data_IF_527375546784
#
_entry.id   IF_527375546784
#
_cell.length_a   1.000
_cell.length_b   1.000
_cell.length_c   1.000
_cell.angle_alpha   90.00
_cell.angle_beta   90.00
_cell.angle_gamma   90.00
#
_symmetry.space_group_name_H-M   'P 1'
#
loop_
_entity.id
_entity.type
_entity.pdbx_description
1 polymer ?
#
# COMPACT_ATOMS: atom_id res chain seq x y z
N UNK A 1 -11.93 14.37 -8.32
CA UNK A 1 -12.58 13.53 -7.75
C UNK A 1 -12.23 12.91 -6.48
N UNK A 2 -13.03 12.45 -5.04
CA UNK A 2 -12.47 12.03 -4.45
C UNK A 2 -12.37 10.77 -4.44
N UNK A 3 -12.31 9.91 -3.65
CA UNK A 3 -12.16 8.41 -3.77
C UNK A 3 -13.63 8.01 -3.48
N UNK A 4 -14.15 8.49 -2.29
CA UNK A 4 -15.83 8.18 -2.66
C UNK A 4 -16.36 8.53 -3.06
N UNK A 5 -16.62 9.79 -3.66
CA UNK A 5 -17.32 10.10 -5.03
C UNK A 5 -16.83 8.85 -6.03
N UNK A 6 -15.79 8.59 -6.44
CA UNK A 6 -15.56 7.58 -7.46
C UNK A 6 -15.75 6.35 -6.91
N UNK A 7 -16.19 5.83 -5.99
CA UNK A 7 -16.42 4.64 -5.61
C UNK A 7 -18.05 4.75 -5.40
N UNK A 8 -18.48 5.71 -5.54
CA UNK A 8 -20.15 6.11 -5.27
C UNK A 8 -20.64 5.85 -6.87
N UNK A 9 -19.96 6.29 -7.80
CA UNK A 9 -19.89 6.07 -9.17
C UNK A 9 -19.64 4.78 -9.98
N UNK A 10 -18.52 3.64 -9.34
CA UNK A 10 -18.43 2.90 -9.99
C UNK A 10 -19.84 2.15 -9.27
N UNK A 11 -19.99 2.16 -7.88
CA UNK A 11 -21.54 1.75 -7.59
C UNK A 11 -22.59 1.86 -8.44
N UNK A 12 -22.73 3.09 -8.83
CA UNK A 12 -23.88 3.69 -9.94
C UNK A 12 -24.00 2.93 -11.47
N UNK A 13 -22.53 2.99 -11.47
CA UNK A 13 -22.12 1.71 -12.77
C UNK A 13 -22.93 0.70 -12.99
N UNK A 14 -21.98 0.39 -11.77
CA UNK A 14 -22.38 -1.39 -11.16
C UNK A 14 -24.01 -1.83 -11.15
N UNK A 15 -25.06 -0.97 -10.84
CA UNK A 15 -26.38 -0.90 -11.30
C UNK A 15 -26.89 -0.84 -12.39
N UNK A 16 -26.38 -0.70 -13.58
CA UNK A 16 -26.66 -0.31 -15.22
C UNK A 16 -26.09 -1.16 -15.94
N UNK A 17 -25.18 -2.34 -15.22
CA UNK A 17 -24.30 -3.62 -15.63
C UNK A 17 -24.68 -4.92 -15.68
N UNK A 18 -24.39 -5.24 -16.73
CA UNK A 18 -24.49 -7.12 -16.36
C UNK A 18 -24.51 -7.73 -15.06
N UNK A 19 -24.78 -8.46 -14.70
CA UNK A 19 -24.76 -9.31 -12.76
C UNK A 19 -22.60 -9.74 -12.55
N UNK A 20 -22.13 -10.00 -13.83
CA UNK A 20 -20.59 -10.17 -13.74
C UNK A 20 -19.86 -9.07 -13.69
N UNK A 21 -20.72 -8.16 -14.69
CA UNK A 21 -19.79 -6.55 -14.34
C UNK A 21 -19.93 -5.87 -12.97
N UNK A 22 -21.42 -6.29 -12.98
CA UNK A 22 -21.60 -5.18 -11.58
C UNK A 22 -20.46 -5.88 -10.30
N UNK A 23 -20.67 -7.25 -10.41
CA UNK A 23 -20.13 -7.62 -9.00
C UNK A 23 -18.49 -6.96 -9.08
N UNK A 24 -17.68 -7.42 -10.28
CA UNK A 24 -16.50 -6.70 -10.23
C UNK A 24 -16.27 -4.95 -10.02
N UNK A 25 -17.40 -4.48 -10.38
CA UNK A 25 -17.41 -2.67 -10.25
C UNK A 25 -17.53 -3.01 -8.48
N UNK A 26 -18.49 -3.43 -7.78
CA UNK A 26 -18.61 -3.57 -7.00
C UNK A 26 -17.59 -3.62 -5.83
N UNK A 27 -16.65 -4.37 -6.36
CA UNK A 27 -15.75 -5.35 -5.77
C UNK A 27 -14.39 -4.05 -5.57
N UNK A 28 -14.10 -3.59 -6.88
CA UNK A 28 -13.41 -2.68 -7.46
C UNK A 28 -13.24 -1.14 -6.32
N UNK A 29 -14.70 -1.32 -6.15
CA UNK A 29 -15.53 0.24 -5.34
C UNK A 29 -14.63 -0.17 -3.96
N UNK A 30 -14.59 -1.05 -3.63
CA UNK A 30 -14.65 -1.15 -1.82
C UNK A 30 -13.02 -0.53 -1.81
N UNK A 31 -12.22 -0.73 -2.55
CA UNK A 31 -10.90 -0.23 -2.82
C UNK A 31 -10.38 1.44 -2.60
N UNK A 32 -11.80 2.31 -2.65
CA UNK A 32 -11.57 3.60 -2.82
C UNK A 32 -12.88 4.02 -1.57
N UNK A 33 -13.70 3.03 -1.06
CA UNK A 33 -14.47 3.22 0.58
C UNK A 33 -13.73 3.47 1.52
N UNK A 34 -12.70 3.04 1.84
CA UNK A 34 -11.93 3.00 2.72
C UNK A 34 -10.96 4.43 2.91
N UNK A 35 -11.34 5.27 3.59
CA UNK A 35 -10.45 6.70 3.53
C UNK A 35 -10.99 7.68 4.03
N UNK A 36 -10.07 8.55 4.60
CA UNK A 36 -10.88 10.42 4.69
C UNK A 36 -10.70 10.98 3.62
N UNK A 37 -11.21 12.31 3.64
CA UNK A 37 -11.25 13.17 2.40
C UNK A 37 -10.20 13.54 1.65
N UNK A 38 -9.86 12.22 0.47
CA UNK A 38 -8.95 12.28 0.05
C UNK A 38 -9.32 11.56 -2.07
N UNK A 39 -7.90 12.52 -2.26
CA UNK A 39 -8.33 12.64 -4.00
C UNK A 39 -7.57 11.03 -4.25
N UNK A 40 -7.72 10.02 -5.56
CA UNK A 40 -7.53 9.54 -6.41
C UNK A 40 -6.08 9.42 -6.47
N UNK A 41 -5.91 10.62 -6.91
CA UNK A 41 -4.05 10.52 -7.03
C UNK A 41 -3.50 10.38 -5.98
N UNK A 42 -4.07 10.78 -4.43
CA UNK A 42 -3.13 10.48 -3.62
C UNK A 42 -3.65 9.05 -3.03
N UNK A 43 -4.60 8.30 -3.48
CA UNK A 43 -4.56 6.97 -3.51
C UNK A 43 -3.70 6.35 -4.07
N UNK A 44 -3.46 6.72 -5.43
CA UNK A 44 -3.21 5.47 -6.53
C UNK A 44 -1.41 5.88 -6.13
N UNK A 45 -0.63 6.98 -5.51
CA UNK A 45 0.81 6.95 -5.72
C UNK A 45 1.00 5.94 -4.14
N UNK A 46 0.00 4.95 -3.54
CA UNK A 46 0.12 4.02 -2.44
C UNK A 46 -0.04 2.60 -3.03
N UNK A 47 -0.67 3.08 -4.56
CA UNK A 47 -1.05 1.54 -4.90
C UNK A 47 0.42 0.99 -6.27
N UNK A 48 0.43 -0.17 -6.40
CA UNK A 48 1.46 -0.55 -6.96
C UNK A 48 1.01 -0.99 -8.44
N UNK A 49 1.17 -0.73 -9.87
CA UNK A 49 0.39 -1.35 -10.73
C UNK A 49 1.07 -3.07 -10.59
N UNK A 50 0.06 -3.75 -11.21
CA UNK A 50 -0.11 -5.19 -11.22
C UNK A 50 0.04 -5.73 -11.70
N UNK A 51 0.79 -6.95 -11.60
CA UNK A 51 1.64 -7.85 -13.00
C UNK A 51 0.65 -8.63 -13.19
N UNK A 52 -0.95 -8.83 -13.40
CA UNK A 52 -1.84 -9.28 -13.55
C UNK A 52 -3.31 -9.08 -12.95
N UNK A 53 -4.20 -8.95 -13.99
CA UNK A 53 -5.41 -8.24 -13.93
C UNK A 53 -6.67 -8.90 -14.68
N UNK A 54 -7.88 -8.57 -13.93
CA UNK A 54 -9.00 -8.70 -14.52
C UNK A 54 -9.43 -8.25 -15.79
N UNK A 55 -9.07 -8.81 -17.09
CA UNK A 55 -9.62 -7.89 -18.34
C UNK A 55 -10.93 -7.37 -18.49
N UNK A 56 -12.14 -8.15 -17.83
CA UNK A 56 -13.45 -7.49 -18.45
C UNK A 56 -13.89 -6.25 -17.17
N UNK A 57 -13.09 -6.23 -16.28
CA UNK A 57 -13.29 -4.98 -15.39
C UNK A 57 -12.36 -3.92 -16.05
N UNK A 58 -11.22 -4.04 -16.79
CA UNK A 58 -10.57 -3.15 -17.20
C UNK A 58 -11.22 -2.59 -18.87
N UNK A 59 -11.85 -3.64 -19.33
CA UNK A 59 -13.06 -2.94 -20.82
C UNK A 59 -13.81 -1.80 -19.94
N UNK A 60 -14.52 -2.25 -18.95
CA UNK A 60 -14.92 -1.99 -18.13
C UNK A 60 -15.35 -0.31 -17.68
N UNK A 61 -13.68 -0.32 -17.07
CA UNK A 61 -13.45 1.40 -16.68
C UNK A 61 -13.11 2.21 -17.84
N UNK A 62 -12.53 1.13 -19.16
CA UNK A 62 -12.12 1.98 -20.25
C UNK A 62 -13.63 2.59 -21.32
N UNK A 63 -14.69 1.90 -20.85
CA UNK A 63 -16.02 1.86 -21.93
C UNK A 63 -16.26 3.57 -20.77
N UNK A 64 -16.40 3.51 -19.48
CA UNK A 64 -16.41 4.08 -18.48
C UNK A 64 -15.79 5.86 -18.66
N UNK A 65 -14.36 5.82 -19.20
CA UNK A 65 -13.41 6.79 -19.21
C UNK A 65 -13.97 7.39 -20.91
N UNK A 66 -14.17 6.68 -21.48
CA UNK A 66 -14.66 7.12 -23.31
C UNK A 66 -15.98 7.86 -22.78
N UNK A 67 -17.35 7.11 -22.47
CA UNK A 67 -18.09 7.76 -21.30
C UNK A 67 -18.12 9.32 -21.15
N UNK A 68 -17.48 9.75 -20.30
CA UNK A 68 -16.47 10.63 -19.10
C UNK A 68 -16.27 11.73 -20.58
N UNK A 69 -15.16 11.40 -21.47
CA UNK A 69 -14.81 11.80 -22.48
C UNK A 69 -15.80 12.59 -23.14
N UNK A 70 -16.71 11.74 -24.01
CA UNK A 70 -17.96 12.28 -24.79
C UNK A 70 -18.49 13.26 -24.40
N UNK A 71 -18.58 12.80 -23.00
CA UNK A 71 -19.81 13.73 -22.07
C UNK A 71 -19.31 15.06 -21.78
N UNK A 72 -17.63 15.21 -22.28
CA UNK A 72 -17.09 17.31 -21.78
C UNK A 72 -16.50 16.55 -20.19
N UNK A 73 -16.74 15.48 -19.83
CA UNK A 73 -16.12 15.11 -18.18
C UNK A 73 -14.92 14.85 -17.98
N UNK A 74 -14.02 15.51 -18.61
CA UNK A 74 -12.47 15.64 -18.59
C UNK A 74 -11.80 15.06 -17.56
N UNK A 75 -12.18 15.77 -16.24
CA UNK A 75 -11.12 15.88 -15.08
C UNK A 75 -11.69 14.28 -14.47
N UNK A 76 -13.41 13.51 -14.56
CA UNK A 76 -13.26 12.31 -14.35
C UNK A 76 -12.50 11.66 -15.17
N UNK A 77 -12.58 11.34 -16.77
CA UNK A 77 -11.61 10.75 -17.67
C UNK A 77 -10.28 10.51 -17.34
N UNK A 78 -9.81 11.60 -16.77
CA UNK A 78 -8.12 11.86 -16.60
C UNK A 78 -8.13 10.82 -15.34
N UNK A 79 -9.25 10.93 -14.26
CA UNK A 79 -8.97 10.18 -13.07
C UNK A 79 -8.87 8.62 -13.65
N UNK A 80 -9.83 8.21 -13.82
CA UNK A 80 -9.80 6.89 -14.43
C UNK A 80 -9.02 6.16 -15.55
N UNK A 81 -8.19 6.77 -16.32
CA UNK A 81 -6.87 7.28 -17.29
C UNK A 81 -5.97 6.98 -16.44
N UNK A 82 -5.45 7.74 -15.00
CA UNK A 82 -4.79 7.42 -14.37
C UNK A 82 -4.70 5.96 -13.22
N UNK A 83 -6.07 5.33 -13.06
CA UNK A 83 -6.51 4.36 -12.29
C UNK A 83 -5.95 2.89 -13.21
N UNK A 84 -6.60 3.45 -14.67
CA UNK A 84 -5.98 2.27 -16.00
C UNK A 84 -4.53 1.61 -15.60
N UNK A 85 -3.71 3.11 -15.56
CA UNK A 85 -2.22 2.77 -15.12
C UNK A 85 -1.89 1.50 -14.55
N UNK A 86 -2.83 0.99 -13.30
CA UNK A 86 -2.60 0.05 -12.29
C UNK A 86 -2.85 -1.19 -13.36
N UNK A 87 -3.55 -1.26 -14.65
CA UNK A 87 -3.66 -2.50 -15.17
C UNK A 87 -2.40 -2.56 -16.17
N UNK A 88 -0.91 -2.59 -15.49
CA UNK A 88 0.21 -3.19 -16.64
C UNK A 88 0.32 -3.99 -17.14
N UNK A 89 -0.15 -5.40 -16.36
CA UNK A 89 0.37 -6.80 -16.83
C UNK A 89 -0.43 -7.56 -17.53
N UNK A 90 -0.37 -8.82 -17.53
CA UNK A 90 -1.34 -10.00 -18.25
C UNK A 90 -2.47 -10.40 -17.96
N UNK A 91 -3.70 -9.71 -19.05
CA UNK A 91 -4.79 -10.13 -18.65
C UNK A 91 -4.77 -11.70 -17.98
N UNK A 92 -6.01 -12.24 -16.87
CA UNK A 92 -5.78 -13.74 -16.25
C UNK A 92 -5.84 -13.49 -14.93
N UNK A 93 -6.06 -12.42 -14.14
CA UNK A 93 -6.58 -12.40 -12.56
C UNK A 93 -7.98 -12.06 -12.13
N UNK A 94 -8.14 -13.12 -11.04
CA UNK A 94 -9.12 -12.89 -10.47
C UNK A 94 -9.26 -11.37 -9.94
N UNK A 95 -10.43 -10.63 -9.65
CA UNK A 95 -10.06 -9.40 -8.97
C UNK A 95 -9.71 -9.40 -7.60
N UNK A 96 -10.00 -10.48 -7.07
CA UNK A 96 -9.27 -10.23 -5.38
C UNK A 96 -7.76 -10.74 -5.79
N UNK A 97 -7.61 -11.20 -6.61
CA UNK A 97 -5.72 -11.57 -6.39
C UNK A 97 -5.36 -9.82 -7.22
N UNK A 98 -6.27 -9.51 -8.26
CA UNK A 98 -5.71 -7.89 -8.81
C UNK A 98 -5.80 -6.82 -7.22
N UNK A 99 -6.86 -6.69 -6.58
CA UNK A 99 -6.76 -5.97 -5.23
C UNK A 99 -6.08 -5.89 -4.41
N UNK A 100 -5.69 -7.44 -4.32
CA UNK A 100 -4.80 -7.61 -3.34
C UNK A 100 -2.92 -7.67 -3.85
N UNK A 101 -2.90 -7.52 -5.24
CA UNK A 101 -1.44 -7.10 -5.82
C UNK A 101 -1.33 -5.42 -5.88
N UNK A 102 -2.62 -4.42 -6.10
CA UNK A 102 -2.92 -3.19 -6.04
C UNK A 102 -2.36 -2.61 -4.77
N UNK A 103 -3.04 -3.22 -4.00
CA UNK A 103 -3.00 -2.59 -2.11
C UNK A 103 -1.97 -3.62 -1.80
N UNK A 104 -1.32 -4.15 -2.36
CA UNK A 104 0.24 -4.75 -1.74
C UNK A 104 0.75 -3.74 -1.59
N UNK A 105 0.82 -2.94 -0.40
CA UNK A 105 1.76 -1.65 0.21
C UNK A 105 3.14 -1.84 -0.51
N UNK A 106 3.47 -0.93 -1.48
CA UNK A 106 4.76 -1.15 -2.29
C UNK A 106 5.85 -1.44 -1.45
N UNK A 107 6.22 -2.87 -1.24
CA UNK A 107 7.61 -3.33 -1.28
C UNK A 107 8.62 -2.81 -1.99
N UNK A 108 9.29 -1.60 -0.94
CA UNK A 108 10.76 -1.20 -1.78
C UNK A 108 10.98 -0.90 -3.10
N UNK A 109 10.02 -0.04 -3.73
CA UNK A 109 10.70 0.11 -5.12
C UNK A 109 11.16 1.06 -5.03
N UNK A 110 11.31 2.31 -4.62
CA UNK A 110 12.14 3.48 -4.61
C UNK A 110 12.93 3.87 -3.64
N UNK A 111 14.10 2.86 -3.00
CA UNK A 111 15.03 3.37 -2.46
C UNK A 111 16.29 4.04 -3.05
N UNK A 112 15.67 4.63 -4.36
CA UNK A 112 16.60 5.55 -5.41
C UNK A 112 16.98 6.88 -5.43
N UNK A 113 15.95 7.36 -4.81
CA UNK A 113 15.34 8.94 -4.68
C UNK A 113 16.31 9.53 -3.64
N UNK A 114 17.06 10.74 -4.26
CA UNK A 114 18.42 11.19 -3.97
C UNK A 114 18.63 11.20 -2.74
N UNK A 115 17.82 11.33 -1.57
CA UNK A 115 17.53 11.17 -0.28
C UNK A 115 18.54 9.89 0.70
N UNK A 116 18.30 8.68 -0.29
CA UNK A 116 18.99 7.58 0.57
C UNK A 116 20.24 7.04 -0.02
N UNK A 117 20.99 7.99 -0.92
CA UNK A 117 21.76 7.86 -1.89
C UNK A 117 23.15 7.12 -0.86
N UNK A 118 23.15 7.46 0.52
CA UNK A 118 24.19 7.14 1.73
C UNK A 118 23.81 6.32 2.51
N UNK A 119 22.45 5.65 2.08
CA UNK A 119 22.13 5.17 3.20
C UNK A 119 22.55 3.70 2.99
N UNK A 120 22.88 2.79 3.91
CA UNK A 120 23.49 1.20 3.66
C UNK A 120 22.08 0.30 3.11
N UNK A 121 22.13 -0.08 2.09
CA UNK A 121 20.95 -1.06 1.74
C UNK A 121 20.78 -2.44 2.62
N UNK A 122 21.93 -3.02 2.43
CA UNK A 122 21.80 -4.73 2.76
C UNK A 122 21.64 -4.31 4.66
N UNK A 123 22.16 -3.45 5.57
CA UNK A 123 21.83 -3.04 6.66
C UNK A 123 20.04 -2.92 7.24
N UNK A 124 19.68 -2.02 5.98
CA UNK A 124 18.36 -1.85 6.19
C UNK A 124 17.71 -3.13 5.60
N UNK A 125 17.71 -3.81 5.31
CA UNK A 125 16.87 -4.92 4.90
C UNK A 125 17.14 -6.08 5.64
N UNK A 126 18.67 -6.19 6.48
CA UNK A 126 18.75 -7.27 7.23
C UNK A 126 18.08 -6.72 8.63
N UNK A 127 18.14 -5.55 9.25
CA UNK A 127 17.54 -5.06 10.20
C UNK A 127 16.04 -5.19 10.27
N UNK A 128 15.18 -4.56 9.21
CA UNK A 128 13.92 -4.63 8.79
C UNK A 128 13.50 -6.08 8.87
N UNK A 129 14.01 -7.03 8.57
CA UNK A 129 13.59 -8.53 8.63
C UNK A 129 13.74 -8.76 9.71
N UNK A 130 14.53 -8.76 10.68
CA UNK A 130 14.84 -9.05 12.13
C UNK A 130 14.30 -8.29 13.43
N UNK A 131 13.63 -7.19 12.54
CA UNK A 131 12.19 -6.27 13.41
C UNK A 131 10.94 -7.25 12.95
N UNK A 132 10.98 -7.57 11.57
CA UNK A 132 9.74 -7.82 10.84
C UNK A 132 9.67 -9.39 11.31
N UNK A 133 10.28 -10.32 12.21
CA UNK A 133 10.19 -11.89 12.74
C UNK A 133 8.74 -11.83 13.49
N UNK A 134 8.17 -12.93 12.95
CA UNK A 134 7.00 -12.97 14.28
C UNK A 134 7.12 -13.73 15.45
N UNK A 135 8.22 -13.87 15.73
CA UNK A 135 8.66 -14.43 17.41
C UNK A 135 9.72 -13.58 18.01
N UNK A 136 9.77 -12.42 17.44
CA UNK A 136 10.97 -11.46 18.24
C UNK A 136 10.49 -11.11 19.36
N UNK A 137 11.36 -11.58 20.32
CA UNK A 137 11.33 -11.09 22.13
C UNK A 137 11.48 -10.04 22.21
N UNK A 138 11.06 -9.33 23.27
CA UNK A 138 11.04 -7.99 23.82
C UNK A 138 12.88 -7.86 23.90
N UNK A 139 13.62 -8.99 24.32
CA UNK A 139 14.76 -8.43 24.38
C UNK A 139 15.51 -8.56 23.52
N UNK A 140 15.20 -9.26 22.43
CA UNK A 140 16.27 -9.16 20.65
C UNK A 140 15.50 -8.08 20.53
N UNK A 141 14.72 -7.69 20.65
CA UNK A 141 13.79 -6.31 19.99
C UNK A 141 14.76 -4.98 21.04
N UNK A 142 15.04 -4.97 22.11
CA UNK A 142 15.70 -4.09 22.72
C UNK A 142 17.39 -3.92 22.70
N UNK A 143 17.87 -5.32 22.13
CA UNK A 143 19.16 -5.26 21.87
C UNK A 143 19.30 -4.50 20.43
N UNK A 144 18.28 -4.83 19.54
CA UNK A 144 18.17 -4.11 17.93
C UNK A 144 18.05 -2.89 18.10
N UNK A 145 17.40 -2.24 19.45
CA UNK A 145 17.23 -0.77 19.07
C UNK A 145 18.16 0.29 20.06
N UNK A 146 18.83 -0.67 21.00
CA UNK A 146 20.37 -0.50 21.48
C UNK A 146 21.79 -0.07 20.48
N UNK A 147 21.22 -1.39 19.03
CA UNK A 147 22.28 -0.90 18.51
C UNK A 147 21.96 -0.12 17.31
N UNK A 148 20.73 0.29 17.22
CA UNK A 148 20.81 1.21 16.41
C UNK A 148 20.68 2.72 17.17
N UNK A 149 20.49 2.80 18.12
CA UNK A 149 20.86 4.02 18.58
C UNK A 149 22.16 4.35 19.22
N UNK A 150 22.81 3.36 19.62
CA UNK A 150 24.12 3.51 19.88
C UNK A 150 25.52 3.92 18.66
N UNK A 151 24.99 3.06 17.54
CA UNK A 151 25.88 2.88 16.29
C UNK A 151 25.86 4.13 15.62
N UNK A 152 26.75 4.91 15.79
CA UNK A 152 27.30 5.63 14.89
C UNK A 152 27.05 5.77 13.10
N UNK A 153 27.59 4.22 13.26
CA UNK A 153 27.77 4.56 11.57
C UNK A 153 26.71 3.86 10.62
N UNK A 154 25.15 3.77 11.31
CA UNK A 154 23.83 3.91 11.24
C UNK A 154 23.47 5.45 10.86
N UNK A 155 23.75 5.98 9.68
CA UNK A 155 23.67 7.50 8.98
C UNK A 155 22.03 7.36 9.15
N UNK A 156 21.11 8.65 9.56
CA UNK A 156 19.96 9.37 9.46
C UNK A 156 19.66 8.86 8.19
N UNK A 157 19.91 8.61 6.97
CA UNK A 157 19.04 8.36 6.11
C UNK A 157 18.61 6.68 6.24
N UNK A 158 19.78 5.95 6.40
CA UNK A 158 19.23 4.20 6.59
C UNK A 158 18.29 4.25 8.29
N UNK A 159 18.46 5.09 9.09
CA UNK A 159 17.90 4.49 9.95
C UNK A 159 16.45 5.16 9.90
N UNK A 160 15.92 5.82 9.07
CA UNK A 160 14.69 6.35 8.29
C UNK A 160 14.17 5.26 7.05
N UNK A 161 14.62 4.89 6.45
CA UNK A 161 14.80 3.41 5.81
C UNK A 161 13.76 2.46 6.63
N UNK A 162 14.67 2.08 7.89
CA UNK A 162 14.16 0.60 8.35
C UNK A 162 13.47 1.02 8.81
N UNK A 163 13.16 2.46 9.93
CA UNK A 163 11.51 2.72 10.22
C UNK A 163 10.58 2.75 9.16
N UNK A 164 10.62 3.09 8.01
CA UNK A 164 9.66 2.86 6.90
C UNK A 164 9.51 1.99 6.22
N UNK A 165 10.54 1.13 6.35
CA UNK A 165 10.54 -0.58 5.98
C UNK A 165 9.54 -1.54 7.08
N UNK A 166 9.96 -1.21 8.13
CA UNK A 166 9.20 -1.81 9.49
C UNK A 166 8.01 -1.40 9.48
N UNK A 167 7.88 0.31 9.56
CA UNK A 167 6.23 0.41 9.70
C UNK A 167 5.31 0.07 8.39
N UNK A 168 5.76 -0.27 7.57
CA UNK A 168 5.51 0.04 6.15
C UNK A 168 4.75 1.14 5.94
N UNK A 169 5.54 2.06 5.86
CA UNK A 169 5.14 3.51 5.68
C UNK A 169 6.24 4.37 5.07
N UNK A 170 5.69 5.51 4.89
CA UNK A 170 6.56 6.76 3.98
C UNK A 170 6.99 7.55 5.34
N UNK A 171 7.26 7.74 6.38
CA UNK A 171 7.27 9.46 6.71
C UNK A 171 8.82 10.02 6.43
N UNK A 172 8.83 11.01 7.27
CA UNK A 172 9.77 11.97 6.54
C UNK A 172 9.96 12.18 8.12
N UNK A 173 11.87 11.73 9.00
CA UNK A 173 12.38 11.84 10.44
C UNK A 173 13.28 12.69 10.17
N UNK A 174 12.46 13.84 11.22
CA UNK A 174 13.44 14.89 11.17
C UNK A 174 15.14 14.66 11.85
N UNK A 175 15.07 13.68 13.00
CA UNK A 175 16.20 13.47 13.24
C UNK A 175 16.32 11.46 13.96
N UNK A 176 17.14 11.02 14.07
CA UNK A 176 17.27 9.78 14.79
C UNK A 176 16.59 9.60 15.64
N UNK A 177 16.30 10.78 16.53
CA UNK A 177 15.17 10.03 17.84
C UNK A 177 13.90 9.79 17.37
N UNK A 178 13.40 10.82 16.22
CA UNK A 178 12.34 10.41 16.05
C UNK A 178 12.14 9.30 15.33
N UNK A 179 12.69 8.36 14.19
CA UNK A 179 12.54 6.76 13.70
C UNK A 179 12.98 6.22 14.91
N UNK A 180 13.91 6.48 15.61
CA UNK A 180 13.99 5.01 16.78
C UNK A 180 12.26 5.10 18.21
N UNK A 181 12.05 6.02 18.04
CA UNK A 181 10.81 6.03 18.81
C UNK A 181 9.98 5.91 18.28
N UNK A 182 9.63 6.53 16.64
CA UNK A 182 8.91 5.67 15.80
C UNK A 182 8.77 3.98 15.68
N UNK A 183 9.75 3.11 16.04
CA UNK A 183 10.42 1.78 15.70
C UNK A 183 9.44 1.30 17.15
N UNK A 184 9.80 2.35 18.21
CA UNK A 184 9.82 1.86 19.44
C UNK A 184 8.53 1.41 20.16
N UNK A 185 7.62 2.41 19.14
CA UNK A 185 6.26 2.98 19.31
C UNK A 185 5.27 1.93 18.77
N UNK A 186 5.76 1.84 17.66
CA UNK A 186 5.51 0.61 16.24
C UNK A 186 5.19 -1.04 17.51
N UNK A 187 6.56 -1.46 17.84
CA UNK A 187 6.56 -2.77 18.37
C UNK A 187 5.61 -3.38 20.05
N UNK A 188 5.79 -1.61 20.58
CA UNK A 188 4.85 -1.62 21.79
C UNK A 188 3.37 -1.52 21.81
N UNK A 189 2.91 -0.82 20.61
CA UNK A 189 1.99 -0.40 19.98
C UNK A 189 1.32 -1.94 19.52
N UNK A 190 1.80 -2.57 19.38
CA UNK A 190 1.27 -4.20 18.10
C UNK A 190 0.94 -5.02 19.56
N UNK A 191 -0.59 -5.17 19.16
CA UNK A 191 -1.32 -6.10 20.10
C UNK A 191 -0.53 -7.82 20.00
N UNK A 192 -0.03 -7.89 20.75
CA UNK A 192 0.55 -9.35 21.33
C UNK A 192 -0.06 -10.13 20.48
N UNK A 193 -0.38 -10.44 18.72
CA UNK A 193 -0.72 -11.22 17.75
C UNK A 193 -0.16 -13.10 18.66
N UNK A 194 -0.62 -13.63 20.18
CA UNK A 194 -0.55 -14.49 20.75
C UNK A 194 -1.55 -14.67 21.41
N UNK A 195 -2.88 -14.87 20.93
CA UNK A 195 -3.91 -15.19 21.75
C UNK A 195 -5.41 -16.12 20.28
N UNK A 196 -4.35 -16.44 18.97
CA UNK A 196 -5.63 -16.70 17.97
C UNK A 196 -4.91 -18.14 17.69
N UNK A 197 -4.17 -18.93 17.79
CA UNK A 197 -3.51 -20.18 17.29
C UNK A 197 -3.88 -21.07 19.12
N UNK A 198 -4.92 -20.92 19.47
CA UNK A 198 -5.06 -21.94 20.62
C UNK A 198 -6.57 -22.55 20.09
N UNK A 199 -6.59 -23.76 19.56
CA UNK A 199 -7.57 -24.93 19.64
C UNK A 199 -9.07 -24.49 19.63
N UNK A 200 -9.68 -25.16 18.70
CA UNK A 200 -10.91 -26.23 18.95
C UNK A 200 -10.48 -26.92 17.52
N UNK A 201 -9.48 -28.12 17.33
CA UNK A 201 -9.78 -29.48 16.70
C UNK A 201 -10.96 -30.20 18.00
N UNK A 202 -12.25 -29.92 17.62
CA UNK A 202 -13.45 -31.25 17.44
C UNK A 202 -14.85 -30.95 17.03
#
# INVERSE_FOLDING_TARGET
>A
MHTKEFARSLRAFAELAEFDKSQELYRFAGCFDEGHKETILTRLKRMSPSTAYPLRLKESLEAIEQGFRALGATKQANALRAILTLFAGRPGATIDVFIAEISASRRIANLSVKRFKTADIDLVKTVASQLAEPALEAQAFEGILATLSSSKAVGTPTLVLIANCYLGNQRIYRDRKSALEAIERHFRGRPLRAARQCEVLE
#
